data_IF_747678900088
#
_entry.id   IF_747678900088
#
_cell.length_a   1.000
_cell.length_b   1.000
_cell.length_c   1.000
_cell.angle_alpha   90.00
_cell.angle_beta   90.00
_cell.angle_gamma   90.00
#
_symmetry.space_group_name_H-M   'P 1'
#
loop_
_entity.id
_entity.type
_entity.pdbx_description
1 polymer ?
#
# COMPACT_ATOMS: atom_id res chain seq x y z
N UNK A 1 4.47 -5.55 21.57
CA UNK A 1 3.55 -4.98 21.27
C UNK A 1 2.33 -4.51 21.76
N UNK A 2 2.55 -3.61 22.57
CA UNK A 2 1.12 -3.02 23.17
C UNK A 2 0.09 -2.90 22.30
N UNK A 3 -1.39 -1.89 23.37
CA UNK A 3 -2.22 -1.51 22.50
C UNK A 3 -2.26 -0.55 22.23
N UNK A 4 -1.45 0.53 22.27
CA UNK A 4 -1.04 1.71 22.19
C UNK A 4 0.03 1.32 20.68
N UNK A 5 0.46 0.36 20.37
CA UNK A 5 1.43 0.08 19.08
C UNK A 5 0.45 0.00 18.01
N UNK A 6 -0.97 -1.08 18.16
CA UNK A 6 -1.56 -0.86 17.39
C UNK A 6 -2.33 -0.27 17.10
N UNK A 7 -2.95 0.51 17.84
CA UNK A 7 -3.94 1.55 17.11
C UNK A 7 -3.03 2.59 16.44
N UNK A 8 -1.79 2.81 16.67
CA UNK A 8 -0.64 4.00 15.93
C UNK A 8 -0.33 3.33 14.74
N UNK A 9 -0.18 2.01 14.61
CA UNK A 9 -0.55 1.37 13.44
C UNK A 9 -1.47 1.31 12.61
N UNK A 10 -2.83 1.18 13.02
CA UNK A 10 -3.66 1.11 12.11
C UNK A 10 -3.80 2.49 11.95
N UNK A 11 -3.61 3.21 12.67
CA UNK A 11 -3.58 5.07 12.35
C UNK A 11 -2.89 4.97 10.91
N UNK A 12 -1.53 5.01 11.07
CA UNK A 12 -0.34 5.19 10.03
C UNK A 12 -0.56 4.30 8.64
N UNK A 13 -1.88 3.08 9.10
CA UNK A 13 -2.45 2.37 7.67
C UNK A 13 -2.90 3.35 6.65
N UNK A 14 -4.63 3.48 7.65
CA UNK A 14 -5.32 4.29 7.23
C UNK A 14 -4.74 5.65 6.27
N UNK A 15 -3.69 6.08 6.94
CA UNK A 15 -3.08 7.60 5.89
C UNK A 15 -2.59 6.89 4.53
N UNK A 16 -1.83 5.86 4.94
CA UNK A 16 -1.46 5.26 3.62
C UNK A 16 -2.44 4.28 2.64
N UNK A 17 -3.31 4.06 2.94
CA UNK A 17 -4.38 3.69 2.46
C UNK A 17 -5.36 5.17 1.30
N UNK A 18 -5.21 5.94 2.31
CA UNK A 18 -5.72 7.15 1.68
C UNK A 18 -4.85 7.53 0.42
N UNK A 19 -3.52 7.90 0.69
CA UNK A 19 -2.97 8.27 -0.23
C UNK A 19 -2.74 6.82 -1.49
N UNK A 20 -2.69 6.07 -1.35
CA UNK A 20 -3.16 4.84 -2.17
C UNK A 20 -4.59 5.47 -3.13
N UNK A 21 -5.71 5.65 -2.61
CA UNK A 21 -6.94 6.48 -2.81
C UNK A 21 -6.50 7.45 -3.89
N UNK A 22 -6.26 8.63 -3.38
CA UNK A 22 -5.81 9.41 -4.17
C UNK A 22 -4.72 9.40 -5.26
N UNK A 23 -3.80 8.68 -5.42
CA UNK A 23 -3.33 8.16 -6.62
C UNK A 23 -4.07 7.17 -7.62
N UNK A 24 -4.61 6.66 -7.23
CA UNK A 24 -5.47 5.52 -8.23
C UNK A 24 -6.42 6.20 -8.55
N UNK A 25 -7.27 7.63 -7.73
CA UNK A 25 -8.03 8.87 -8.70
C UNK A 25 -7.65 9.97 -9.15
N UNK A 26 -6.08 9.71 -9.63
CA UNK A 26 -5.39 10.49 -10.27
C UNK A 26 -4.97 11.71 -9.39
N UNK A 27 -5.33 11.92 -8.03
CA UNK A 27 -4.32 13.12 -7.26
C UNK A 27 -3.22 13.08 -6.75
N UNK A 28 -2.36 12.80 -7.57
CA UNK A 28 -0.90 12.45 -6.98
C UNK A 28 -0.71 13.91 -5.92
N UNK A 29 -0.89 15.08 -5.93
CA UNK A 29 -0.90 15.99 -5.69
C UNK A 29 -1.11 15.55 -3.44
N UNK A 30 -2.43 15.10 -3.81
CA UNK A 30 -3.31 14.88 -2.36
C UNK A 30 -2.54 13.57 -1.70
N UNK A 31 -1.85 12.55 -2.71
CA UNK A 31 -1.43 11.25 -2.73
C UNK A 31 0.53 11.69 -1.71
N UNK A 32 1.22 12.63 -2.30
CA UNK A 32 2.37 13.33 -1.98
C UNK A 32 2.24 13.88 -0.85
N UNK A 33 0.97 15.14 -0.84
CA UNK A 33 0.89 15.63 0.60
C UNK A 33 0.36 15.03 1.72
N UNK A 34 0.12 13.78 1.90
CA UNK A 34 -0.55 12.70 2.72
C UNK A 34 0.64 11.98 3.18
N UNK A 35 1.60 11.20 1.83
CA UNK A 35 2.62 10.55 2.46
C UNK A 35 4.11 11.82 3.19
N UNK A 36 4.25 12.92 2.47
CA UNK A 36 5.24 13.78 3.25
C UNK A 36 4.66 13.82 4.75
N UNK A 37 3.56 14.31 4.94
CA UNK A 37 3.05 14.26 6.50
C UNK A 37 3.50 12.52 7.00
N UNK A 38 3.19 12.08 6.59
CA UNK A 38 3.72 10.54 7.24
C UNK A 38 5.30 10.31 7.41
N UNK A 39 6.02 10.94 6.69
CA UNK A 39 7.19 11.05 6.57
C UNK A 39 7.72 11.91 7.71
N UNK A 40 7.03 13.37 7.84
CA UNK A 40 7.56 14.28 8.58
C UNK A 40 7.15 13.61 9.94
N UNK A 41 6.23 13.09 9.74
CA UNK A 41 5.88 12.76 11.55
C UNK A 41 6.38 11.37 12.10
N UNK A 42 6.77 10.63 11.07
CA UNK A 42 7.79 9.32 11.58
C UNK A 42 9.43 9.52 11.80
N UNK A 43 9.62 10.87 11.20
CA UNK A 43 10.80 11.20 11.08
C UNK A 43 11.87 10.37 10.68
N UNK A 44 11.33 9.82 9.07
CA UNK A 44 11.96 8.69 8.31
C UNK A 44 13.01 9.36 7.75
N UNK A 45 14.65 8.94 8.01
CA UNK A 45 15.82 9.22 8.04
C UNK A 45 16.42 7.83 7.10
N UNK A 46 17.16 7.57 5.96
CA UNK A 46 18.35 6.87 5.77
C UNK A 46 19.55 6.41 6.60
N UNK A 47 19.33 4.59 7.10
CA UNK A 47 20.12 4.29 7.71
C UNK A 47 21.00 3.55 6.46
N UNK A 48 22.41 3.00 6.95
CA UNK A 48 23.40 1.82 6.10
C UNK A 48 23.37 0.54 7.45
N UNK A 49 22.58 0.00 7.08
CA UNK A 49 22.85 -1.38 8.25
C UNK A 49 24.01 -1.90 7.62
N UNK A 50 24.56 -2.69 8.41
CA UNK A 50 25.52 -4.31 7.95
C UNK A 50 24.70 -5.34 7.39
N UNK A 51 24.75 -6.13 6.02
CA UNK A 51 24.11 -7.22 5.67
C UNK A 51 24.96 -8.27 5.68
N UNK A 52 24.13 -9.36 6.62
CA UNK A 52 24.85 -10.59 6.20
C UNK A 52 25.77 -11.25 5.25
N UNK A 53 26.83 -11.64 5.16
CA UNK A 53 27.35 -11.51 4.49
C UNK A 53 28.91 -10.73 3.24
N UNK A 54 28.02 -9.67 4.23
CA UNK A 54 29.82 -8.31 3.55
C UNK A 54 28.83 -7.13 2.76
N UNK A 55 28.97 -5.72 2.77
CA UNK A 55 27.93 -4.34 2.10
C UNK A 55 26.79 -4.57 3.32
N UNK A 56 25.90 -3.31 2.56
CA UNK A 56 25.38 -2.46 3.48
C UNK A 56 23.55 -2.44 2.91
N UNK A 57 23.02 -2.40 3.57
CA UNK A 57 21.55 -2.35 3.35
C UNK A 57 21.28 -0.75 3.58
N UNK A 58 19.98 0.17 2.78
CA UNK A 58 19.61 0.95 3.12
C UNK A 58 18.39 1.07 3.55
N UNK A 59 18.02 0.88 5.41
CA UNK A 59 16.93 0.99 5.71
C UNK A 59 16.27 2.35 6.11
N UNK A 60 15.24 2.30 6.23
CA UNK A 60 14.13 4.06 6.55
C UNK A 60 14.11 3.93 8.02
N UNK A 61 14.66 4.50 9.28
CA UNK A 61 14.28 4.61 10.91
C UNK A 61 13.22 5.17 10.84
N UNK A 62 12.65 5.41 11.79
CA UNK A 62 11.89 6.39 12.61
C UNK A 62 12.48 7.39 13.38
N UNK A 63 12.03 8.47 14.31
CA UNK A 63 12.39 9.12 15.10
C UNK A 63 12.60 8.20 16.72
N UNK A 64 11.97 7.29 16.32
CA UNK A 64 12.00 5.72 17.99
C UNK A 64 11.84 4.72 17.37
N UNK A 65 12.63 3.78 18.73
CA UNK A 65 12.34 2.52 18.13
C UNK A 65 10.76 1.28 18.61
N UNK A 66 9.49 2.54 18.62
CA UNK A 66 8.47 1.41 18.14
C UNK A 66 8.22 1.37 17.17
N UNK A 67 7.94 -0.11 16.83
CA UNK A 67 7.26 -1.06 16.12
C UNK A 67 6.72 0.07 14.96
N UNK A 68 5.60 0.66 15.56
CA UNK A 68 4.24 1.40 14.42
C UNK A 68 5.25 2.64 13.99
N UNK A 69 6.34 3.38 14.46
CA UNK A 69 7.08 4.58 13.93
C UNK A 69 7.98 3.75 12.75
N UNK A 70 8.57 3.01 13.21
CA UNK A 70 9.64 2.13 12.33
C UNK A 70 9.31 1.86 11.45
N UNK A 71 7.89 0.71 11.31
CA UNK A 71 7.21 0.19 10.61
C UNK A 71 6.94 1.38 9.30
N UNK A 72 6.27 2.50 10.03
CA UNK A 72 5.51 3.39 9.33
C UNK A 72 6.64 4.32 8.12
N UNK A 73 7.91 4.56 8.78
CA UNK A 73 9.13 4.97 8.21
C UNK A 73 9.61 4.49 6.69
N UNK A 74 9.63 3.11 6.86
CA UNK A 74 9.90 2.12 5.99
C UNK A 74 8.38 2.21 4.58
N UNK A 75 7.25 1.92 5.48
CA UNK A 75 6.36 1.84 4.52
C UNK A 75 6.17 3.56 3.65
N UNK A 76 5.84 4.36 4.34
CA UNK A 76 5.96 5.35 3.65
C UNK A 76 6.84 5.74 2.94
N UNK A 77 8.57 5.58 2.86
CA UNK A 77 9.44 6.25 2.41
C UNK A 77 8.95 4.92 0.98
N UNK A 78 8.90 3.62 1.20
CA UNK A 78 8.71 3.23 -0.23
C UNK A 78 7.71 3.25 -0.98
N UNK A 79 6.53 4.12 -0.36
CA UNK A 79 5.11 4.57 -0.86
C UNK A 79 5.77 6.14 -1.83
N UNK A 80 6.53 6.64 -0.86
CA UNK A 80 7.31 8.05 -1.55
C UNK A 80 8.21 8.07 -2.76
N UNK A 81 9.20 6.82 -2.60
CA UNK A 81 9.75 6.27 -3.88
C UNK A 81 8.78 5.82 -5.07
N UNK A 82 7.51 5.63 -4.86
CA UNK A 82 6.96 4.95 -6.03
C UNK A 82 5.96 6.01 -6.85
N UNK A 83 5.65 7.12 -5.69
CA UNK A 83 4.90 7.88 -6.25
C UNK A 83 6.08 9.26 -7.55
N UNK A 84 6.91 9.31 -6.46
CA UNK A 84 8.01 10.06 -6.89
C UNK A 84 8.71 9.42 -8.21
N UNK A 85 8.39 8.04 -8.94
CA UNK A 85 8.88 7.55 -9.94
C UNK A 85 8.53 7.37 -10.83
N UNK A 86 8.26 6.68 -11.94
CA UNK A 86 7.26 5.48 -12.94
C UNK A 86 6.16 4.72 -12.44
N UNK A 87 6.66 4.47 -11.17
CA UNK A 87 5.35 3.65 -10.73
C UNK A 87 4.48 4.48 -9.93
N UNK A 88 4.37 5.48 -9.84
CA UNK A 88 2.79 6.31 -9.86
C UNK A 88 1.48 5.67 -9.93
N UNK A 89 1.09 5.34 -11.44
CA UNK A 89 0.25 4.90 -12.17
C UNK A 89 0.04 3.52 -11.86
N UNK A 90 1.01 2.72 -10.77
CA UNK A 90 0.94 0.77 -10.43
C UNK A 90 0.79 1.37 -8.69
N UNK A 91 0.24 2.06 -8.03
CA UNK A 91 -0.92 2.51 -6.87
C UNK A 91 -1.79 1.75 -6.92
N UNK A 92 -2.87 0.48 -6.90
CA UNK A 92 -4.14 0.36 -6.99
C UNK A 92 -5.03 0.09 -5.87
N UNK A 93 -6.41 0.16 -6.17
CA UNK A 93 -7.33 -0.30 -5.22
C UNK A 93 -7.87 -1.81 -6.03
N UNK A 94 -8.19 -2.53 -4.89
CA UNK A 94 -8.86 -3.87 -5.35
C UNK A 94 -10.09 -4.04 -6.33
N UNK A 95 -10.78 -3.81 -7.52
CA UNK A 95 -11.73 -4.06 -7.88
C UNK A 95 -12.59 -4.59 -8.14
N UNK A 96 -12.47 -5.67 -6.71
CA UNK A 96 -13.50 -6.70 -6.34
C UNK A 96 -14.37 -6.45 -4.60
N UNK A 97 -15.70 -6.68 -5.64
CA UNK A 97 -16.81 -6.46 -4.66
C UNK A 97 -16.49 -6.67 -2.78
N UNK A 98 -16.34 -5.87 -2.31
CA UNK A 98 -16.41 -5.67 -0.89
C UNK A 98 -15.35 -6.31 -0.45
N UNK A 99 -13.91 -5.50 -0.89
CA UNK A 99 -13.03 -4.99 -1.07
C UNK A 99 -12.10 -4.26 -1.17
N UNK A 100 -11.62 -3.36 0.01
CA UNK A 100 -10.97 -2.19 -0.52
C UNK A 100 -9.18 -2.03 0.01
N UNK A 101 -8.83 -3.07 -0.35
CA UNK A 101 -7.24 -3.32 0.11
C UNK A 101 -6.82 -2.81 -0.75
N UNK A 102 -5.41 -2.47 -1.04
CA UNK A 102 -4.48 -1.67 -2.02
C UNK A 102 -3.25 -2.79 -2.53
N UNK A 103 -2.85 -2.53 -3.38
CA UNK A 103 -1.87 -3.14 -3.98
C UNK A 103 -0.71 -2.23 -4.85
N UNK A 104 0.43 -2.44 -5.04
CA UNK A 104 1.21 -2.42 -5.64
C UNK A 104 1.16 -3.25 -7.50
N UNK A 105 1.01 -2.39 -8.79
CA UNK A 105 1.08 -3.18 -9.94
C UNK A 105 2.65 -3.55 -10.09
N UNK A 106 2.91 -4.89 -10.03
CA UNK A 106 4.12 -5.32 -10.69
C UNK A 106 4.02 -6.29 -12.19
N UNK A 107 2.92 -6.27 -12.43
CA UNK A 107 2.61 -6.88 -13.77
C UNK A 107 3.56 -5.69 -14.88
N UNK A 108 3.71 -6.39 -15.92
CA UNK A 108 4.55 -6.29 -17.26
C UNK A 108 3.89 -5.33 -18.11
N UNK A 109 2.67 -5.11 -18.11
CA UNK A 109 1.49 -4.23 -18.62
C UNK A 109 0.47 -3.23 -17.86
N UNK A 110 0.88 -3.38 -16.49
CA UNK A 110 0.04 -2.46 -15.54
C UNK A 110 -1.40 -2.89 -15.48
N UNK A 111 -1.87 -3.98 -16.04
CA UNK A 111 -2.71 -4.20 -15.85
C UNK A 111 -3.96 -5.10 -14.57
N UNK A 112 -2.75 -5.28 -13.59
CA UNK A 112 -3.40 -5.72 -12.59
C UNK A 112 -5.23 -5.32 -11.93
N UNK A 113 -5.86 -5.56 -11.55
CA UNK A 113 -7.17 -5.13 -11.61
C UNK A 113 -7.56 -5.40 -9.64
N UNK A 114 -7.01 -6.53 -9.00
CA UNK A 114 -7.00 -7.44 -7.53
C UNK A 114 -6.00 -7.72 -6.55
N UNK A 115 -6.24 -7.26 -5.90
CA UNK A 115 -5.18 -7.46 -4.73
C UNK A 115 -4.31 -8.99 -4.69
N UNK A 116 -5.51 -9.78 -4.93
CA UNK A 116 -4.83 -10.99 -4.98
C UNK A 116 -5.80 -12.06 -6.22
N UNK A 117 -5.54 -13.26 -6.15
CA UNK A 117 -5.77 -14.27 -7.06
C UNK A 117 -7.27 -14.93 -6.53
N UNK A 118 -7.53 -14.43 -5.10
CA UNK A 118 -8.70 -15.16 -4.01
C UNK A 118 -9.77 -13.91 -5.05
N UNK A 119 -9.39 -12.59 -4.63
CA UNK A 119 -10.29 -11.89 -4.88
C UNK A 119 -10.87 -11.75 -6.50
N UNK A 120 -9.96 -11.97 -7.63
CA UNK A 120 -9.97 -12.02 -8.95
C UNK A 120 -10.83 -13.67 -8.86
N UNK A 121 -11.00 -14.67 -8.87
CA UNK A 121 -11.21 -16.10 -8.55
C UNK A 121 -12.67 -16.01 -7.73
N UNK A 122 -13.36 -14.72 -6.83
CA UNK A 122 -14.44 -14.67 -6.40
C UNK A 122 -15.23 -13.69 -7.24
N UNK A 123 -14.71 -12.35 -7.74
CA UNK A 123 -15.26 -12.18 -9.02
C UNK A 123 -15.49 -12.81 -10.12
N UNK A 124 -14.69 -13.31 -10.27
CA UNK A 124 -14.84 -14.56 -11.66
C UNK A 124 -15.91 -15.69 -11.23
N UNK A 125 -15.88 -15.72 -10.52
CA UNK A 125 -17.41 -17.09 -9.64
C UNK A 125 -18.41 -16.50 -9.88
N UNK A 126 -18.52 -15.07 -9.20
CA UNK A 126 -20.11 -14.66 -9.07
C UNK A 126 -20.19 -13.98 -10.55
N UNK A 127 -19.30 -13.81 -11.35
CA UNK A 127 -20.08 -13.45 -12.72
C UNK A 127 -20.36 -14.83 -13.79
N UNK A 128 -20.03 -15.30 -13.30
CA UNK A 128 -20.26 -17.22 -13.82
C UNK A 128 -21.57 -17.46 -13.12
N UNK A 129 -21.81 -17.42 -11.86
CA UNK A 129 -23.40 -17.41 -10.98
C UNK A 129 -24.03 -17.03 -11.78
N UNK A 130 -23.86 -15.63 -11.81
CA UNK A 130 -25.26 -14.41 -12.41
C UNK A 130 -25.47 -15.01 -13.82
N UNK A 131 -24.35 -15.35 -14.78
CA UNK A 131 -25.00 -16.26 -16.22
C UNK A 131 -25.89 -17.46 -16.28
N UNK A 132 -25.50 -18.30 -14.91
CA UNK A 132 -25.88 -19.27 -14.77
C UNK A 132 -27.30 -19.52 -14.61
N UNK A 133 -27.72 -18.37 -13.52
CA UNK A 133 -29.33 -18.54 -13.37
C UNK A 133 -29.98 -17.92 -14.32
N UNK A 134 -31.15 -18.71 -14.99
CA UNK A 134 -31.94 -18.16 -16.01
C UNK A 134 -32.69 -17.89 -15.39
N UNK A 135 -33.08 -16.70 -16.06
CA UNK A 135 -34.71 -15.53 -15.68
C UNK A 135 -35.14 -16.30 -15.71
N UNK A 136 -36.19 -16.40 -14.30
CA UNK A 136 -37.50 -16.72 -13.54
C UNK A 136 -38.70 -15.98 -14.64
N UNK A 137 -38.87 -16.68 -15.74
CA UNK A 137 -40.25 -15.77 -15.74
C UNK A 137 -41.38 -15.40 -15.03
#
# INVERSE_FOLDING_TARGET
>A
MTAGDADSLSHHAADMCHAFRAAHDGDLACAAATINTLLARTGARPQLDPQPGGGWHVHFHGTDDTLATGWAAGCATGIALALGSNLAGRLGLCDADRCDRVYVDTSKNGSRRFCSTACQNRTKSAAYRARSVPARS
#
